data_IF_418592847653
#
_entry.id   IF_418592847653
#
_cell.length_a   1.000
_cell.length_b   1.000
_cell.length_c   1.000
_cell.angle_alpha   90.00
_cell.angle_beta   90.00
_cell.angle_gamma   90.00
#
_symmetry.space_group_name_H-M   'P 1'
#
loop_
_entity.id
_entity.type
_entity.pdbx_description
1 polymer ?
#
# COMPACT_ATOMS: atom_id res chain seq x y z
N UNK A 1 -12.90 -10.93 -9.93
CA UNK A 1 -12.66 -11.68 -8.29
C UNK A 1 -12.28 -10.40 -7.30
N UNK A 2 -12.09 -10.52 -6.22
CA UNK A 2 -11.50 -9.60 -5.38
C UNK A 2 -10.59 -10.47 -4.33
N UNK A 3 -9.82 -9.63 -3.95
CA UNK A 3 -8.14 -9.59 -3.17
C UNK A 3 -8.29 -8.06 -2.69
N UNK A 4 -7.62 -8.12 -0.82
CA UNK A 4 -7.48 -7.79 -0.39
C UNK A 4 -6.01 -7.73 -0.06
N UNK A 5 -5.24 -6.82 0.16
CA UNK A 5 -3.57 -6.46 0.13
C UNK A 5 -3.59 -6.06 1.66
N UNK A 6 -3.03 -6.01 2.58
CA UNK A 6 -3.01 -5.37 4.10
C UNK A 6 -1.43 -4.75 3.63
N UNK A 7 -0.82 -3.72 3.94
CA UNK A 7 0.51 -3.31 3.87
C UNK A 7 0.60 -2.07 4.21
N UNK A 8 1.73 -2.04 5.23
CA UNK A 8 2.06 -0.94 5.90
C UNK A 8 2.51 -0.18 4.63
N UNK A 9 2.66 -0.23 4.05
CA UNK A 9 3.77 0.94 2.64
C UNK A 9 2.65 1.15 1.91
N UNK A 10 2.08 2.77 2.25
CA UNK A 10 0.75 3.73 1.70
C UNK A 10 1.27 5.24 1.67
N UNK A 11 0.30 5.90 0.85
CA UNK A 11 0.72 7.35 0.57
C UNK A 11 0.83 7.76 2.32
N UNK A 12 1.37 9.20 2.16
CA UNK A 12 2.40 9.63 1.40
C UNK A 12 3.83 9.40 1.19
N UNK A 13 3.79 7.74 1.36
CA UNK A 13 5.15 7.14 1.07
C UNK A 13 5.65 7.13 -0.16
N UNK A 14 6.44 7.66 -1.09
CA UNK A 14 7.25 7.66 -2.11
C UNK A 14 7.93 6.44 -2.75
N UNK A 15 8.46 5.36 -2.12
CA UNK A 15 8.71 4.07 -2.25
C UNK A 15 8.39 3.16 -3.09
N UNK A 16 9.19 2.43 -3.54
CA UNK A 16 9.02 1.29 -4.80
C UNK A 16 7.71 0.76 -4.40
N UNK A 17 7.66 0.31 -3.26
CA UNK A 17 6.54 -0.75 -3.12
C UNK A 17 5.08 0.09 -3.17
N UNK A 18 5.01 1.39 -2.74
CA UNK A 18 3.83 2.43 -2.89
C UNK A 18 3.55 2.18 -4.61
N UNK A 19 4.55 2.50 -5.26
CA UNK A 19 4.20 2.86 -6.66
C UNK A 19 3.75 1.00 -7.56
N UNK A 20 4.92 -0.01 -7.04
CA UNK A 20 3.86 -1.53 -7.43
C UNK A 20 2.98 -1.62 -7.09
N UNK A 21 2.68 -1.30 -5.97
CA UNK A 21 1.05 -1.80 -5.78
C UNK A 21 -0.19 -1.27 -6.54
N UNK A 22 -0.16 0.31 -6.41
CA UNK A 22 -0.67 0.96 -7.45
C UNK A 22 -0.85 1.00 -8.67
N UNK A 23 0.73 0.38 -9.64
CA UNK A 23 0.51 -0.04 -11.03
C UNK A 23 -0.16 -1.82 -10.44
N UNK A 24 -0.25 -2.55 -9.70
CA UNK A 24 -0.86 -3.92 -9.72
C UNK A 24 -2.20 -3.62 -9.48
N UNK A 25 -2.39 -2.62 -8.55
CA UNK A 25 -4.25 -2.45 -8.99
C UNK A 25 -4.64 -1.75 -9.83
N UNK A 26 -4.03 -1.31 -11.04
CA UNK A 26 -4.90 -0.49 -12.18
C UNK A 26 -4.32 -1.50 -12.99
N UNK A 27 -3.35 -2.42 -12.82
CA UNK A 27 -3.37 -3.33 -14.10
C UNK A 27 -4.27 -4.55 -14.20
N UNK A 28 -4.10 -4.78 -12.61
CA UNK A 28 -5.33 -6.20 -12.15
C UNK A 28 -6.58 -5.32 -12.50
N UNK A 29 -7.48 -4.44 -12.70
CA UNK A 29 -8.75 -3.34 -13.18
C UNK A 29 -8.52 -4.56 -14.66
N UNK A 30 -8.03 -4.35 -15.71
CA UNK A 30 -8.29 -5.14 -16.98
C UNK A 30 -8.62 -6.64 -16.95
N UNK A 31 -8.35 -7.18 -15.71
CA UNK A 31 -8.56 -8.48 -15.62
C UNK A 31 -9.84 -8.89 -14.72
N UNK A 32 -10.38 -8.01 -14.68
CA UNK A 32 -11.99 -8.28 -13.53
C UNK A 32 -11.34 -8.35 -11.99
N UNK A 33 -10.29 -7.91 -11.66
CA UNK A 33 -10.14 -8.19 -10.58
C UNK A 33 -10.11 -6.86 -9.75
N UNK A 34 -11.12 -7.02 -8.73
CA UNK A 34 -10.73 -5.95 -7.75
C UNK A 34 -10.17 -5.65 -6.36
N UNK A 35 -9.30 -4.87 -6.27
CA UNK A 35 -8.53 -4.94 -5.61
C UNK A 35 -8.41 -3.79 -4.60
N UNK A 36 -8.66 -4.16 -3.06
CA UNK A 36 -8.70 -3.32 -2.10
C UNK A 36 -7.81 -3.10 -0.89
N UNK A 37 -7.58 -1.28 -0.47
CA UNK A 37 -6.01 -2.12 0.34
C UNK A 37 -6.80 -1.50 1.47
N UNK A 38 -5.78 -2.18 2.77
CA UNK A 38 -6.09 -2.19 4.20
C UNK A 38 -4.72 -1.18 4.67
N UNK A 39 -4.99 -0.19 4.58
CA UNK A 39 -3.32 0.76 5.25
C UNK A 39 -3.71 1.36 6.34
N UNK A 40 -2.18 1.42 7.00
CA UNK A 40 -2.54 2.79 8.47
C UNK A 40 -3.08 4.48 8.42
N UNK A 41 -3.50 4.33 6.76
CA UNK A 41 -3.98 5.29 6.65
C UNK A 41 -5.18 5.86 7.48
N UNK A 42 -5.05 7.13 8.38
CA UNK A 42 -6.17 7.88 9.20
C UNK A 42 -5.47 7.08 10.82
N UNK A 43 -4.70 6.24 11.23
CA UNK A 43 -4.72 5.93 12.09
C UNK A 43 -2.98 6.47 12.32
N UNK A 44 -3.29 6.55 14.09
CA UNK A 44 -1.57 7.12 14.61
C UNK A 44 -0.70 6.39 13.97
N UNK A 45 0.19 6.67 13.69
CA UNK A 45 1.85 6.24 13.70
C UNK A 45 2.92 6.20 14.54
N UNK A 46 4.14 5.66 14.67
CA UNK A 46 5.08 5.78 15.32
C UNK A 46 6.23 5.31 14.38
N UNK A 47 7.32 6.69 14.24
CA UNK A 47 8.37 5.79 13.63
C UNK A 47 9.54 4.93 14.79
N UNK A 48 9.80 3.99 13.90
CA UNK A 48 10.57 2.64 14.68
C UNK A 48 12.37 3.16 14.86
N UNK A 49 12.21 3.27 16.40
CA UNK A 49 12.96 3.55 17.26
C UNK A 49 14.41 3.17 16.66
N UNK A 50 14.94 1.89 16.11
CA UNK A 50 15.95 1.01 15.93
C UNK A 50 16.36 1.76 14.11
N UNK A 51 15.69 2.04 13.62
CA UNK A 51 15.59 2.57 12.16
C UNK A 51 14.92 3.92 12.00
N UNK A 52 16.51 4.56 12.27
CA UNK A 52 16.31 6.45 12.02
C UNK A 52 16.26 6.36 10.32
N UNK A 53 15.13 7.31 9.57
CA UNK A 53 15.59 7.69 8.50
C UNK A 53 14.38 7.40 7.47
N UNK A 54 13.16 6.29 8.05
CA UNK A 54 11.84 6.03 7.34
C UNK A 54 10.91 7.30 7.89
#
# INVERSE_FOLDING_TARGET
>A
MRVLIATDAWHPQVNGVVRTLTSLANAAKVLDVEIDFLTPDGFPSWPLPTYPGL
#
